data_IF_649670601879
#
_entry.id   IF_649670601879
#
_cell.length_a   1.000
_cell.length_b   1.000
_cell.length_c   1.000
_cell.angle_alpha   90.00
_cell.angle_beta   90.00
_cell.angle_gamma   90.00
#
_symmetry.space_group_name_H-M   'P 1'
#
loop_
_entity.id
_entity.type
_entity.pdbx_description
1 polymer ?
#
# COMPACT_ATOMS: atom_id res chain seq x y z
N UNK A 1 35.45 39.36 10.14
CA UNK A 1 34.33 39.42 10.82
C UNK A 1 33.14 38.66 10.02
N UNK A 2 32.97 38.84 8.30
CA UNK A 2 32.44 38.20 7.49
C UNK A 2 32.43 36.82 7.74
N UNK A 3 33.38 35.82 8.08
CA UNK A 3 33.59 34.47 8.05
C UNK A 3 32.72 33.78 8.82
N UNK A 4 32.50 34.26 9.92
CA UNK A 4 31.66 33.86 10.99
C UNK A 4 30.03 33.69 10.75
N UNK A 5 30.05 35.10 10.05
CA UNK A 5 28.42 35.17 9.39
C UNK A 5 27.87 33.79 8.36
N UNK A 6 28.96 33.36 7.15
CA UNK A 6 28.65 32.49 6.32
C UNK A 6 28.43 30.98 7.11
N UNK A 7 29.13 30.32 8.40
CA UNK A 7 29.05 29.35 8.89
C UNK A 7 27.32 29.21 9.75
N UNK A 8 27.40 30.53 10.37
CA UNK A 8 25.98 30.31 11.37
C UNK A 8 24.92 30.14 10.20
N UNK A 9 24.76 31.05 9.04
CA UNK A 9 24.14 30.67 8.12
C UNK A 9 23.97 29.33 7.40
N UNK A 10 25.23 28.60 6.82
CA UNK A 10 25.16 27.01 7.09
C UNK A 10 24.64 26.14 7.92
N UNK A 11 25.12 26.73 9.52
CA UNK A 11 24.00 25.85 10.58
C UNK A 11 22.34 25.30 10.25
N UNK A 12 21.85 26.64 10.07
CA UNK A 12 20.44 26.84 9.58
C UNK A 12 19.84 25.98 8.63
N UNK A 13 20.32 25.94 7.66
CA UNK A 13 20.06 25.27 6.58
C UNK A 13 20.33 23.49 6.68
N UNK A 14 20.78 22.69 7.56
CA UNK A 14 20.76 21.14 8.09
C UNK A 14 19.73 21.05 9.03
N UNK A 15 19.00 19.97 8.47
CA UNK A 15 18.16 19.22 9.43
C UNK A 15 18.70 17.82 9.34
N UNK A 16 18.23 17.29 11.11
CA UNK A 16 18.87 15.84 11.05
C UNK A 16 17.81 14.93 11.05
N UNK A 17 17.84 14.12 10.03
CA UNK A 17 16.41 13.26 9.65
C UNK A 17 17.33 11.70 10.08
N UNK A 18 16.53 10.69 10.62
CA UNK A 18 17.25 9.46 10.98
C UNK A 18 18.75 9.21 11.02
N UNK A 19 18.99 10.55 11.97
CA UNK A 19 20.68 10.44 12.08
C UNK A 19 21.48 11.01 11.43
N UNK A 20 20.68 11.22 10.38
CA UNK A 20 22.03 11.56 8.77
C UNK A 20 21.14 13.16 8.50
N UNK A 21 22.16 14.33 8.54
CA UNK A 21 22.28 15.84 8.08
C UNK A 21 21.73 15.61 6.47
N UNK A 22 20.65 16.41 6.61
CA UNK A 22 19.98 16.88 5.28
C UNK A 22 20.48 18.04 5.08
N UNK A 23 20.20 19.21 3.88
CA UNK A 23 19.84 20.32 3.07
C UNK A 23 18.36 20.55 3.34
N UNK A 24 17.62 21.41 4.51
CA UNK A 24 16.37 22.07 4.48
C UNK A 24 16.00 21.79 3.13
N UNK A 25 16.26 22.63 2.08
CA UNK A 25 15.88 22.31 0.76
C UNK A 25 16.14 21.20 0.30
N UNK A 26 16.84 20.25 0.12
CA UNK A 26 16.26 18.79 -0.07
C UNK A 26 15.58 18.16 0.18
N UNK A 27 15.05 18.50 1.52
CA UNK A 27 13.90 17.88 2.30
C UNK A 27 12.55 18.44 1.89
N UNK A 28 12.76 19.53 1.63
CA UNK A 28 11.02 20.78 1.28
C UNK A 28 10.88 19.88 0.23
N UNK A 29 12.04 19.83 -0.97
CA UNK A 29 11.77 19.58 -2.53
C UNK A 29 11.02 17.98 -2.27
N UNK A 30 11.40 16.98 -1.73
CA UNK A 30 11.51 16.03 -1.17
C UNK A 30 9.99 15.38 -1.22
N UNK A 31 9.56 16.14 0.30
CA UNK A 31 8.42 16.80 0.16
C UNK A 31 7.70 17.01 -0.55
N UNK A 32 7.52 17.74 -1.09
CA UNK A 32 6.72 18.86 -1.70
C UNK A 32 5.91 17.55 -3.48
N UNK A 33 7.12 16.85 -3.60
CA UNK A 33 7.08 16.17 -4.92
C UNK A 33 6.80 14.84 -4.42
N UNK A 34 6.73 13.97 -3.04
CA UNK A 34 6.34 13.14 -2.80
C UNK A 34 4.82 13.00 -2.12
N UNK A 35 4.47 14.12 -1.79
CA UNK A 35 3.34 14.47 -1.01
C UNK A 35 1.93 14.12 -2.30
N UNK A 36 1.85 14.70 -3.07
CA UNK A 36 1.00 14.31 -4.22
C UNK A 36 1.11 12.73 -4.69
N UNK A 37 2.33 12.14 -4.35
CA UNK A 37 1.87 10.88 -4.53
C UNK A 37 1.32 10.01 -3.37
N UNK A 38 2.16 9.98 -2.25
CA UNK A 38 1.62 9.82 -1.43
C UNK A 38 0.38 9.74 -0.84
N UNK A 39 -0.55 11.23 -1.10
CA UNK A 39 -1.72 11.66 -0.73
C UNK A 39 -2.13 10.56 -2.10
N UNK A 40 -2.33 10.01 -3.17
CA UNK A 40 -2.72 9.39 -4.06
C UNK A 40 -2.52 8.24 -3.57
N UNK A 41 -1.62 7.10 -3.04
CA UNK A 41 -1.25 5.99 -2.46
C UNK A 41 -2.24 5.75 -1.44
N UNK A 42 -2.49 7.23 -0.49
CA UNK A 42 -3.06 6.73 0.56
C UNK A 42 -4.83 6.58 0.38
N UNK A 43 -5.27 7.34 -0.33
CA UNK A 43 -6.62 7.58 -0.84
C UNK A 43 -6.77 6.69 -1.65
N UNK A 44 -6.15 6.16 -2.51
CA UNK A 44 -6.73 5.03 -3.61
C UNK A 44 -6.63 3.74 -3.11
N UNK A 45 -5.91 3.59 -1.90
CA UNK A 45 -5.20 2.05 -1.92
C UNK A 45 -5.70 1.65 -0.14
N UNK A 46 -4.63 2.74 0.32
CA UNK A 46 -4.65 2.66 2.06
C UNK A 46 -6.32 2.52 2.45
N UNK A 47 -6.82 3.21 1.99
CA UNK A 47 -8.07 4.34 2.61
C UNK A 47 -9.27 2.70 1.65
N UNK A 48 -9.53 2.20 0.88
CA UNK A 48 -10.17 1.16 0.50
C UNK A 48 -9.97 0.01 0.91
N UNK A 49 -8.79 0.17 1.54
CA UNK A 49 -8.38 -1.59 2.29
C UNK A 49 -8.59 -1.22 3.19
N UNK A 50 -8.88 -0.44 4.17
CA UNK A 50 -9.19 0.05 5.65
C UNK A 50 -10.64 -0.38 5.36
N UNK A 51 -11.72 0.46 4.51
CA UNK A 51 -12.91 0.10 4.67
C UNK A 51 -13.31 -1.32 3.95
N UNK A 52 -12.36 -1.97 3.05
CA UNK A 52 -13.19 -3.50 2.86
C UNK A 52 -12.70 -4.28 4.20
N UNK A 53 -11.64 -4.03 4.90
CA UNK A 53 -11.58 -4.64 6.07
C UNK A 53 -12.37 -4.24 7.48
N UNK A 54 -13.13 -3.11 7.55
CA UNK A 54 -14.47 -2.84 8.25
C UNK A 54 -15.49 -3.21 8.01
N UNK A 55 -15.34 -3.15 6.50
CA UNK A 55 -16.68 -3.56 5.82
C UNK A 55 -16.82 -5.44 5.91
N UNK A 56 -15.90 -5.80 5.98
CA UNK A 56 -15.92 -7.39 6.27
C UNK A 56 -16.26 -7.98 7.56
N UNK A 57 -16.59 -7.09 8.34
CA UNK A 57 -17.04 -7.43 10.13
C UNK A 57 -18.30 -6.98 9.83
N UNK A 58 -18.81 -6.41 9.13
CA UNK A 58 -20.57 -5.78 8.71
C UNK A 58 -21.07 -6.94 7.77
N UNK A 59 -22.69 -7.10 8.38
CA UNK A 59 -23.54 -7.29 7.00
C UNK A 59 -24.32 -6.16 6.27
N UNK A 60 -23.85 -5.86 5.13
CA UNK A 60 -24.27 -4.43 4.36
C UNK A 60 -24.80 -5.81 3.54
N UNK A 61 -26.29 -5.31 2.79
CA UNK A 61 -26.99 -5.60 1.72
C UNK A 61 -27.26 -4.36 1.03
N UNK A 62 -27.51 -4.70 -0.21
CA UNK A 62 -27.72 -3.25 -0.96
C UNK A 62 -28.88 -2.08 -0.64
N UNK A 63 -29.67 -3.16 -0.07
CA UNK A 63 -31.21 -2.72 0.72
C UNK A 63 -30.87 -2.29 1.87
N UNK A 64 -30.25 -3.01 3.06
CA UNK A 64 -29.93 -2.70 4.57
C UNK A 64 -28.76 -1.92 4.84
N UNK A 65 -28.94 -0.91 6.16
CA UNK A 65 -27.89 -0.89 6.38
C UNK A 65 -26.90 -1.59 7.09
N UNK A 66 -25.61 -1.75 6.96
CA UNK A 66 -24.88 -2.31 7.39
C UNK A 66 -24.56 -2.38 8.89
N UNK A 67 -25.12 -3.66 9.12
CA UNK A 67 -25.26 -4.23 10.71
C UNK A 67 -23.79 -4.24 11.17
N UNK A 68 -22.58 -4.64 12.53
CA UNK A 68 -21.99 -5.28 12.63
C UNK A 68 -22.09 -6.48 13.21
N UNK A 69 -21.42 -7.71 13.22
CA UNK A 69 -21.82 -9.04 13.06
C UNK A 69 -20.32 -9.93 13.44
N UNK A 70 -19.08 -8.55 13.56
CA UNK A 70 -17.68 -9.40 14.25
C UNK A 70 -17.11 -10.30 13.25
N UNK A 71 -17.25 -11.77 13.31
CA UNK A 71 -16.41 -12.62 13.15
C UNK A 71 -17.38 -13.42 11.74
N UNK A 72 -18.62 -13.70 12.39
CA UNK A 72 -19.80 -14.33 11.54
C UNK A 72 -19.61 -14.69 10.21
N UNK A 73 -19.28 -13.29 9.23
CA UNK A 73 -19.23 -13.43 8.08
C UNK A 73 -17.66 -14.71 7.48
N UNK A 74 -16.97 -14.41 8.59
CA UNK A 74 -15.52 -15.41 8.11
C UNK A 74 -15.87 -17.09 8.53
N UNK A 75 -16.47 -17.40 9.25
CA UNK A 75 -16.99 -18.83 9.52
C UNK A 75 -18.00 -19.12 8.92
N UNK A 76 -18.69 -18.31 7.95
CA UNK A 76 -19.67 -18.67 7.37
C UNK A 76 -18.68 -19.47 5.67
N UNK A 77 -18.14 -18.27 5.63
CA UNK A 77 -17.39 -18.70 4.48
C UNK A 77 -15.97 -19.92 4.35
N UNK A 78 -15.92 -20.12 5.61
CA UNK A 78 -15.06 -21.54 6.17
C UNK A 78 -15.93 -22.44 5.94
N UNK A 79 -17.32 -22.19 6.10
CA UNK A 79 -18.20 -23.44 5.77
C UNK A 79 -18.44 -23.92 4.29
N UNK A 80 -18.14 -22.96 3.39
CA UNK A 80 -18.83 -22.86 1.96
C UNK A 80 -17.76 -23.85 0.93
N UNK A 81 -18.41 -24.91 0.28
CA UNK A 81 -17.52 -25.53 -0.54
C UNK A 81 -17.03 -24.66 -1.68
N UNK A 82 -17.97 -23.90 -2.27
CA UNK A 82 -17.65 -22.96 -3.30
C UNK A 82 -16.75 -22.17 -3.26
N UNK A 83 -15.76 -21.51 -1.74
CA UNK A 83 -15.20 -20.85 -1.86
C UNK A 83 -13.85 -21.67 -1.63
N UNK A 84 -13.65 -22.64 -1.29
CA UNK A 84 -12.63 -23.67 -1.65
C UNK A 84 -12.11 -23.96 -2.28
N UNK A 85 -13.22 -24.47 -3.82
CA UNK A 85 -13.54 -24.40 -4.83
C UNK A 85 -12.64 -23.44 -5.76
N UNK A 86 -13.22 -21.77 -5.80
CA UNK A 86 -13.11 -20.87 -5.93
C UNK A 86 -11.50 -20.73 -6.19
N UNK A 87 -11.12 -20.94 -4.28
CA UNK A 87 -9.11 -20.36 -3.80
C UNK A 87 -8.94 -21.61 -4.97
N UNK A 88 -9.15 -22.79 -4.81
CA UNK A 88 -8.45 -24.14 -5.77
C UNK A 88 -8.17 -23.46 -7.21
N UNK A 89 -8.54 -23.16 -7.81
CA UNK A 89 -9.48 -22.54 -9.49
C UNK A 89 -8.57 -21.31 -9.24
N UNK A 90 -8.37 -20.54 -8.33
CA UNK A 90 -7.57 -19.43 -8.51
C UNK A 90 -6.26 -19.30 -8.54
N UNK A 91 -5.67 -20.54 -7.03
CA UNK A 91 -3.97 -20.60 -7.26
C UNK A 91 -3.64 -22.02 -8.72
N UNK A 92 -4.31 -22.55 -8.96
CA UNK A 92 -4.23 -23.39 -10.33
C UNK A 92 -4.13 -22.54 -11.58
N UNK A 93 -4.89 -21.42 -11.65
CA UNK A 93 -4.36 -20.41 -12.79
C UNK A 93 -3.23 -19.35 -12.56
N UNK A 94 -3.46 -19.19 -11.17
CA UNK A 94 -1.76 -18.34 -11.32
C UNK A 94 -0.72 -18.72 -11.45
N UNK A 95 -0.79 -20.19 -11.01
CA UNK A 95 0.56 -21.23 -11.28
C UNK A 95 0.47 -21.55 -12.23
N UNK A 96 -0.50 -21.97 -13.38
CA UNK A 96 -0.27 -21.94 -14.72
C UNK A 96 0.08 -20.75 -15.57
N UNK A 97 -0.15 -19.62 -15.13
CA UNK A 97 0.15 -17.87 -15.52
C UNK A 97 1.42 -18.10 -15.14
N UNK A 98 1.72 -17.94 -14.20
CA UNK A 98 3.64 -17.99 -13.52
C UNK A 98 3.64 -18.84 -14.15
N UNK A 99 3.95 -19.91 -14.50
CA UNK A 99 4.89 -20.81 -15.35
C UNK A 99 4.71 -20.73 -16.66
N UNK A 100 3.27 -20.09 -17.45
CA UNK A 100 3.44 -20.07 -18.85
C UNK A 100 4.28 -18.84 -19.07
N UNK A 101 4.26 -17.69 -18.07
CA UNK A 101 4.66 -16.11 -18.42
C UNK A 101 5.79 -15.72 -18.14
N UNK A 102 6.50 -16.86 -17.63
CA UNK A 102 7.88 -16.99 -17.17
C UNK A 102 9.02 -17.58 -17.99
N UNK A 103 8.06 -19.05 -18.46
CA UNK A 103 8.45 -19.98 -19.43
C UNK A 103 8.55 -19.40 -20.78
N UNK A 104 7.59 -18.67 -21.01
CA UNK A 104 7.85 -17.82 -22.69
C UNK A 104 9.03 -16.57 -22.76
N UNK A 105 8.73 -15.90 -21.46
CA UNK A 105 10.00 -14.70 -21.13
C UNK A 105 11.43 -15.64 -21.40
N UNK A 106 11.45 -16.88 -20.97
CA UNK A 106 12.78 -16.88 -21.02
C UNK A 106 12.86 -17.73 -21.86
N UNK A 107 11.65 -18.10 -23.16
CA UNK A 107 12.09 -18.81 -24.36
C UNK A 107 12.59 -17.74 -25.02
N UNK A 108 11.96 -16.13 -25.14
CA UNK A 108 12.08 -15.42 -25.68
C UNK A 108 13.63 -14.42 -25.86
N UNK A 109 14.27 -14.66 -24.22
CA UNK A 109 15.05 -13.74 -23.80
C UNK A 109 16.59 -14.68 -24.16
N UNK A 110 16.23 -15.99 -24.61
CA UNK A 110 17.38 -16.98 -25.14
C UNK A 110 17.67 -16.87 -26.23
#
# INVERSE_FOLDING_TARGET
MKSQTKEIRASIHRVRLFGRIYEREQVTTAIILMTPVLFAVFMLFILPVVQVVVYSFTNMTTSQRGTFVGLENYKYILTDNKFFLSIRNTVLFAVLKLVFDTGLALAIAL
#
